data_IF_135848272261
#
_entry.id   IF_135848272261
#
_cell.length_a   1.000
_cell.length_b   1.000
_cell.length_c   1.000
_cell.angle_alpha   90.00
_cell.angle_beta   90.00
_cell.angle_gamma   90.00
#
_symmetry.space_group_name_H-M   'P 1'
#
loop_
_entity.id
_entity.type
_entity.pdbx_description
1 polymer ?
#
# COMPACT_ATOMS: atom_id res chain seq x y z
N UNK A 1 36.65 -13.87 -8.56
CA UNK A 1 36.70 -14.51 -9.36
C UNK A 1 35.95 -12.88 -10.14
N UNK A 2 36.19 -12.83 -11.91
CA UNK A 2 34.97 -12.45 -12.05
C UNK A 2 33.58 -12.00 -11.97
N UNK A 3 33.02 -11.43 -12.59
CA UNK A 3 31.48 -11.06 -12.27
C UNK A 3 30.85 -11.91 -12.41
N UNK A 4 30.32 -13.00 -12.39
CA UNK A 4 29.80 -14.30 -12.63
C UNK A 4 28.98 -15.02 -12.01
N UNK A 5 28.39 -14.74 -10.38
CA UNK A 5 28.17 -14.51 -9.32
C UNK A 5 27.18 -13.18 -8.66
N UNK A 6 25.59 -13.38 -8.78
CA UNK A 6 25.03 -11.90 -8.74
C UNK A 6 23.88 -12.56 -9.94
N UNK A 7 23.88 -11.55 -10.65
CA UNK A 7 22.54 -11.94 -11.89
C UNK A 7 23.42 -12.55 -13.09
N UNK A 8 23.10 -13.51 -13.89
CA UNK A 8 23.79 -14.12 -14.42
C UNK A 8 23.45 -13.06 -15.99
N UNK A 9 24.58 -12.19 -16.87
CA UNK A 9 24.06 -11.98 -18.20
C UNK A 9 23.74 -13.33 -19.00
N UNK A 10 22.22 -13.08 -19.63
CA UNK A 10 22.13 -14.47 -20.07
C UNK A 10 20.95 -13.88 -21.43
N UNK A 11 22.07 -14.38 -22.46
CA UNK A 11 22.21 -14.17 -24.04
C UNK A 11 20.64 -14.52 -24.44
N UNK A 12 20.53 -15.36 -23.95
CA UNK A 12 18.79 -16.24 -24.54
C UNK A 12 17.90 -15.16 -23.73
N UNK A 13 18.21 -15.26 -22.45
CA UNK A 13 16.92 -14.25 -21.64
C UNK A 13 16.94 -12.89 -22.35
N UNK A 14 18.06 -12.28 -22.72
CA UNK A 14 18.59 -11.24 -23.28
C UNK A 14 17.43 -11.03 -24.77
N UNK A 15 17.62 -12.06 -25.26
CA UNK A 15 17.33 -12.13 -26.80
C UNK A 15 15.64 -11.77 -26.67
N UNK A 16 15.41 -12.73 -25.89
CA UNK A 16 13.88 -12.76 -25.44
C UNK A 16 12.92 -11.38 -24.95
N UNK A 17 13.85 -10.97 -23.93
CA UNK A 17 13.67 -9.49 -23.88
C UNK A 17 13.35 -8.34 -24.57
N UNK A 18 14.54 -8.39 -25.18
CA UNK A 18 14.53 -7.52 -26.24
C UNK A 18 13.67 -7.61 -27.62
N UNK A 19 13.34 -8.76 -27.96
CA UNK A 19 12.15 -9.38 -29.12
C UNK A 19 10.92 -8.53 -28.26
N UNK A 20 10.85 -8.67 -26.85
CA UNK A 20 9.24 -8.65 -26.44
C UNK A 20 9.50 -6.77 -26.74
N UNK A 21 10.71 -6.35 -25.97
CA UNK A 21 10.49 -4.69 -25.98
C UNK A 21 10.52 -3.99 -27.57
N UNK A 22 10.87 -4.55 -28.31
CA UNK A 22 10.95 -4.06 -30.02
C UNK A 22 9.83 -4.07 -30.45
N UNK A 23 8.88 -5.31 -30.34
CA UNK A 23 7.15 -4.96 -30.35
C UNK A 23 6.80 -4.02 -30.03
N UNK A 24 6.71 -3.30 -28.81
CA UNK A 24 6.30 -2.21 -28.32
C UNK A 24 6.80 -0.73 -28.71
N UNK A 25 8.47 -1.15 -29.17
CA UNK A 25 8.92 0.30 -29.38
C UNK A 25 8.23 1.30 -30.50
N UNK A 26 8.72 2.56 -30.51
CA UNK A 26 7.64 3.60 -31.31
C UNK A 26 6.36 3.17 -30.85
N UNK A 27 5.79 3.10 -29.81
CA UNK A 27 4.01 2.98 -29.11
C UNK A 27 4.40 4.54 -28.66
N UNK A 28 3.38 4.94 -28.21
CA UNK A 28 3.45 6.40 -27.59
C UNK A 28 3.72 6.61 -25.95
N UNK A 29 4.23 7.72 -25.75
CA UNK A 29 4.98 8.06 -24.91
C UNK A 29 4.30 9.68 -24.52
N UNK A 30 3.80 10.17 -23.20
CA UNK A 30 4.09 9.44 -21.82
C UNK A 30 2.72 8.46 -21.94
N UNK A 31 2.88 7.74 -20.84
CA UNK A 31 2.30 6.33 -20.73
C UNK A 31 0.56 6.11 -20.82
N UNK A 32 -0.06 7.52 -20.74
CA UNK A 32 -1.47 7.79 -21.17
C UNK A 32 -1.86 7.26 -22.47
N UNK A 33 -0.77 7.44 -23.50
CA UNK A 33 -0.67 7.06 -24.88
C UNK A 33 -0.77 5.70 -24.73
N UNK A 34 0.82 4.71 -24.38
CA UNK A 34 0.45 3.35 -24.45
C UNK A 34 -0.37 3.15 -23.55
N UNK A 35 -0.75 2.81 -22.26
CA UNK A 35 -2.24 2.68 -21.60
C UNK A 35 -3.31 2.35 -22.54
N UNK A 36 -3.81 3.81 -22.73
CA UNK A 36 -5.05 3.80 -24.01
C UNK A 36 -4.66 2.77 -25.38
N UNK A 37 -2.98 2.46 -25.67
CA UNK A 37 -3.07 1.64 -27.10
C UNK A 37 -3.29 0.26 -26.06
N UNK A 38 -2.81 -0.15 -25.05
CA UNK A 38 -3.29 -1.29 -24.09
C UNK A 38 -4.82 -1.73 -24.12
N UNK A 39 -5.90 -0.69 -24.39
CA UNK A 39 -7.14 -0.61 -24.03
C UNK A 39 -7.98 -0.78 -24.78
N UNK A 40 -7.25 -0.28 -26.36
CA UNK A 40 -8.68 -0.56 -27.40
C UNK A 40 -7.73 -0.54 -28.69
N UNK A 41 -6.51 -1.11 -28.89
CA UNK A 41 -5.65 -1.92 -29.61
C UNK A 41 -4.73 -2.60 -29.45
N UNK A 42 -4.77 -3.05 -28.97
CA UNK A 42 -3.72 -5.31 -28.76
C UNK A 42 -4.56 -6.11 -29.69
N UNK A 43 -3.81 -6.46 -30.53
CA UNK A 43 -4.38 -7.05 -31.44
C UNK A 43 -3.89 -7.99 -30.83
N UNK A 44 -5.28 -9.74 -31.36
CA UNK A 44 -5.86 -10.66 -30.49
C UNK A 44 -4.75 -12.12 -30.52
N UNK A 45 -3.39 -11.66 -31.56
CA UNK A 45 -2.32 -12.51 -31.47
C UNK A 45 -1.01 -11.69 -30.05
N UNK A 46 -1.11 -10.63 -29.72
CA UNK A 46 -0.55 -10.20 -28.90
C UNK A 46 -0.73 -10.43 -27.38
N UNK A 47 -0.20 -11.75 -26.91
CA UNK A 47 -0.41 -12.09 -25.27
C UNK A 47 0.56 -11.08 -24.35
N UNK A 48 0.21 -9.81 -23.90
CA UNK A 48 0.85 -8.23 -23.40
C UNK A 48 0.09 -8.73 -22.01
N UNK A 49 1.34 -8.99 -21.11
CA UNK A 49 2.02 -9.17 -19.51
C UNK A 49 2.38 -7.66 -19.72
N UNK A 50 1.83 -7.08 -18.82
CA UNK A 50 3.00 -5.59 -18.35
C UNK A 50 3.38 -5.63 -17.34
N UNK A 51 3.61 -7.18 -16.76
CA UNK A 51 5.15 -7.08 -16.02
C UNK A 51 5.85 -7.74 -16.48
N UNK A 52 5.61 -8.36 -17.75
CA UNK A 52 6.05 -9.19 -18.88
C UNK A 52 7.05 -8.34 -19.34
N UNK A 53 6.89 -7.31 -19.45
CA UNK A 53 7.09 -6.29 -20.54
C UNK A 53 7.80 -5.47 -19.54
N UNK A 54 7.80 -4.91 -18.19
CA UNK A 54 8.52 -4.27 -17.43
C UNK A 54 9.96 -5.37 -16.85
N UNK A 55 9.84 -6.44 -16.84
CA UNK A 55 10.58 -7.33 -16.25
C UNK A 55 11.90 -7.43 -18.29
N UNK A 56 11.23 -7.39 -19.08
CA UNK A 56 11.62 -7.34 -20.48
C UNK A 56 12.70 -6.19 -20.58
N UNK A 57 11.91 -4.85 -20.27
CA UNK A 57 12.78 -3.85 -19.66
C UNK A 57 13.88 -3.61 -19.31
N UNK A 58 13.98 -4.21 -18.01
CA UNK A 58 14.76 -4.23 -16.78
C UNK A 58 15.64 -5.31 -17.34
N UNK A 59 15.83 -6.12 -17.80
CA UNK A 59 16.72 -7.59 -18.68
C UNK A 59 16.93 -6.76 -19.48
N UNK A 60 16.76 -5.95 -20.36
CA UNK A 60 17.06 -5.25 -21.46
C UNK A 60 18.25 -4.33 -20.91
N UNK A 61 17.43 -3.31 -20.11
CA UNK A 61 18.52 -2.50 -19.41
C UNK A 61 19.79 -2.91 -19.14
N UNK A 62 19.71 -3.92 -18.09
CA UNK A 62 20.93 -4.68 -17.45
C UNK A 62 21.95 -4.68 -18.43
N UNK A 63 21.65 -5.72 -19.56
CA UNK A 63 22.61 -5.93 -20.48
C UNK A 63 23.03 -5.08 -21.22
N UNK A 64 22.08 -3.94 -21.56
CA UNK A 64 22.74 -2.79 -22.58
C UNK A 64 23.48 -1.89 -21.67
N UNK A 65 23.28 -1.77 -20.46
CA UNK A 65 23.76 -0.66 -19.49
C UNK A 65 25.16 -1.07 -19.29
N UNK A 66 25.64 -2.62 -19.30
CA UNK A 66 27.01 -3.03 -19.28
C UNK A 66 27.50 -3.37 -20.84
N UNK A 67 27.68 -2.52 -21.53
CA UNK A 67 28.05 -2.26 -23.02
C UNK A 67 28.64 -1.26 -22.98
N UNK A 68 30.08 -0.90 -23.90
CA UNK A 68 30.84 0.17 -23.59
C UNK A 68 30.43 1.19 -24.92
N UNK A 69 29.12 1.04 -25.47
CA UNK A 69 28.03 1.82 -26.79
C UNK A 69 27.61 2.80 -25.68
N UNK A 70 27.37 4.01 -25.87
CA UNK A 70 26.88 5.47 -25.42
C UNK A 70 25.29 5.23 -25.64
N UNK A 71 25.32 4.86 -27.10
CA UNK A 71 23.98 4.56 -27.86
C UNK A 71 22.88 3.24 -26.71
N UNK A 72 23.60 2.13 -26.00
CA UNK A 72 23.29 1.18 -25.67
C UNK A 72 22.73 1.86 -24.40
N UNK A 73 23.33 2.62 -23.63
CA UNK A 73 23.03 3.12 -22.21
C UNK A 73 22.18 3.99 -22.32
N UNK A 74 22.18 4.78 -23.27
CA UNK A 74 20.81 5.71 -23.52
C UNK A 74 19.56 5.25 -23.56
N UNK A 75 19.26 3.97 -24.19
CA UNK A 75 18.56 3.12 -24.45
C UNK A 75 18.00 2.39 -23.18
N UNK A 76 19.00 1.95 -22.69
CA UNK A 76 19.16 1.47 -20.87
C UNK A 76 18.06 2.25 -20.31
N UNK A 77 18.72 3.44 -20.01
CA UNK A 77 18.26 4.79 -19.25
C UNK A 77 16.61 4.88 -19.58
N UNK A 78 16.37 4.63 -20.99
CA UNK A 78 15.27 5.25 -20.99
C UNK A 78 14.05 4.02 -20.70
N UNK A 79 14.97 2.45 -20.85
CA UNK A 79 14.00 1.72 -20.04
C UNK A 79 13.63 1.48 -19.02
N UNK A 80 14.53 1.97 -17.86
CA UNK A 80 15.13 2.11 -16.40
C UNK A 80 13.76 3.05 -16.24
N UNK A 81 13.49 4.59 -16.76
CA UNK A 81 12.37 5.53 -16.52
C UNK A 81 10.96 4.89 -17.15
N UNK A 82 11.36 4.21 -18.15
CA UNK A 82 9.82 3.55 -18.50
C UNK A 82 9.33 2.35 -17.42
N UNK A 83 10.06 2.10 -17.16
CA UNK A 83 9.53 1.12 -15.55
C UNK A 83 9.48 1.76 -14.09
N UNK A 84 9.63 3.06 -14.10
CA UNK A 84 9.62 4.30 -12.94
C UNK A 84 8.34 4.62 -13.06
N UNK A 85 7.85 4.90 -14.32
CA UNK A 85 6.62 5.47 -14.77
C UNK A 85 5.85 4.13 -14.84
N UNK A 86 5.46 3.03 -15.47
CA UNK A 86 4.97 2.24 -15.05
C UNK A 86 4.39 2.16 -13.71
N UNK A 87 5.30 1.35 -12.91
CA UNK A 87 5.00 1.32 -11.29
C UNK A 87 4.51 2.89 -10.46
N UNK A 88 4.63 3.85 -11.03
CA UNK A 88 3.67 5.34 -11.06
C UNK A 88 4.32 5.94 -9.47
N UNK A 89 3.29 6.23 -8.64
CA UNK A 89 3.72 6.65 -7.20
C UNK A 89 3.56 5.09 -6.14
N UNK A 90 2.85 4.74 -6.52
CA UNK A 90 3.00 3.48 -5.21
C UNK A 90 3.29 2.53 -6.30
N UNK A 91 4.62 2.14 -5.54
CA UNK A 91 5.39 1.22 -5.71
C UNK A 91 5.31 -0.13 -4.97
N UNK A 92 4.04 -0.24 -4.70
CA UNK A 92 3.90 -0.99 -3.57
C UNK A 92 3.34 -2.70 -4.37
N UNK A 93 3.60 -2.91 -5.37
CA UNK A 93 3.27 -4.38 -6.35
C UNK A 93 3.94 -5.12 -5.50
N UNK A 94 3.29 -6.14 -4.39
CA UNK A 94 4.08 -6.92 -4.20
C UNK A 94 3.78 -8.41 -5.04
N UNK A 95 2.74 -8.00 -6.37
CA UNK A 95 2.50 -9.17 -7.46
C UNK A 95 3.80 -9.54 -7.91
N UNK A 96 4.58 -9.13 -8.26
CA UNK A 96 5.88 -9.18 -8.83
C UNK A 96 6.35 -10.90 -9.20
N UNK A 97 6.42 -11.00 -7.79
CA UNK A 97 7.48 -12.44 -7.21
C UNK A 97 6.81 -13.98 -8.09
N UNK A 98 5.94 -13.68 -8.77
CA UNK A 98 4.77 -14.57 -9.72
C UNK A 98 6.19 -15.27 -11.05
N UNK A 99 6.41 -14.81 -11.39
CA UNK A 99 7.27 -14.68 -12.65
C UNK A 99 8.93 -15.93 -13.01
N UNK A 100 8.70 -16.20 -14.11
CA UNK A 100 9.67 -17.28 -14.41
C UNK A 100 10.72 -16.67 -14.59
N UNK A 101 10.90 -14.86 -15.10
CA UNK A 101 12.03 -14.95 -15.03
C UNK A 101 13.52 -14.51 -14.26
N UNK A 102 12.42 -14.96 -12.72
CA UNK A 102 13.24 -15.05 -11.39
C UNK A 102 14.09 -13.93 -11.38
N UNK A 103 13.15 -12.99 -11.40
CA UNK A 103 12.97 -11.14 -10.49
C UNK A 103 12.75 -10.92 -9.73
N UNK A 104 12.98 -10.32 -8.00
CA UNK A 104 11.96 -9.96 -7.26
C UNK A 104 12.20 -8.29 -7.58
N UNK A 105 10.22 -8.20 -7.07
CA UNK A 105 10.33 -6.40 -7.32
C UNK A 105 11.64 -5.64 -6.83
N UNK A 106 11.82 -6.25 -5.77
CA UNK A 106 13.10 -5.37 -4.77
C UNK A 106 14.60 -5.33 -6.10
N UNK A 107 14.93 -6.93 -6.46
CA UNK A 107 16.11 -6.51 -7.70
C UNK A 107 15.81 -5.07 -8.64
N UNK A 108 14.28 -5.31 -8.91
CA UNK A 108 13.96 -3.98 -10.18
C UNK A 108 13.85 -2.59 -9.28
N UNK A 109 13.68 -2.58 -8.08
CA UNK A 109 13.54 -1.15 -7.64
C UNK A 109 14.89 -0.80 -6.92
N UNK A 110 15.82 -1.55 -6.77
CA UNK A 110 17.18 -1.02 -6.36
C UNK A 110 18.08 -0.88 -7.17
N UNK A 111 17.86 -0.80 -8.42
CA UNK A 111 18.53 -0.91 -9.91
C UNK A 111 17.93 0.17 -10.69
N UNK A 112 16.24 1.07 -9.98
CA UNK A 112 16.49 1.74 -11.08
C UNK A 112 16.72 3.34 -11.60
N UNK A 113 18.11 3.51 -10.88
CA UNK A 113 18.69 5.10 -10.76
C UNK A 113 20.49 4.24 -10.77
N UNK A 114 20.46 3.07 -11.20
CA UNK A 114 21.62 2.76 -10.64
C UNK A 114 22.17 2.40 -12.51
N UNK A 115 23.78 2.38 -12.50
CA UNK A 115 24.34 1.88 -13.30
C UNK A 115 25.12 0.71 -13.39
N UNK A 116 25.62 0.18 -12.17
CA UNK A 116 26.00 -0.77 -11.84
C UNK A 116 24.81 -2.10 -11.17
N UNK A 117 24.04 -2.99 -11.69
CA UNK A 117 23.30 -3.67 -11.40
C UNK A 117 23.66 -4.92 -10.55
N UNK A 118 23.09 -4.96 -9.26
CA UNK A 118 22.77 -6.04 -8.04
C UNK A 118 21.72 -6.59 -8.12
N UNK A 119 22.07 -7.79 -7.29
CA UNK A 119 20.78 -8.77 -6.48
C UNK A 119 20.26 -7.40 -5.40
N UNK A 120 19.10 -8.13 -4.95
CA UNK A 120 18.20 -7.54 -3.77
C UNK A 120 19.77 -8.23 -2.49
N UNK A 121 20.17 -9.23 -2.56
CA UNK A 121 20.94 -10.38 -1.82
C UNK A 121 22.42 -9.43 -1.81
N UNK A 122 22.83 -9.03 -3.19
CA UNK A 122 23.59 -7.86 -3.19
C UNK A 122 23.88 -6.66 -2.02
N UNK A 123 22.60 -6.14 -2.77
CA UNK A 123 22.41 -4.80 -1.96
C UNK A 123 22.15 -5.03 -0.21
N UNK A 124 21.47 -6.38 0.14
CA UNK A 124 21.59 -6.13 1.63
C UNK A 124 22.74 -6.70 2.05
N UNK A 125 24.16 -7.16 1.41
CA UNK A 125 25.41 -7.61 1.83
C UNK A 125 26.34 -6.21 1.55
N UNK A 126 25.92 -5.65 0.72
CA UNK A 126 26.89 -4.36 0.05
C UNK A 126 26.62 -3.12 0.99
N UNK A 127 25.19 -2.84 1.62
CA UNK A 127 24.42 -1.83 2.33
C UNK A 127 23.98 -2.79 3.24
N UNK A 128 24.56 -3.52 4.45
CA UNK A 128 24.02 -3.97 5.67
C UNK A 128 23.34 -2.98 6.16
N UNK A 129 22.17 -2.40 5.90
CA UNK A 129 21.16 -1.74 7.36
C UNK A 129 21.66 -2.91 8.70
N UNK A 130 22.44 -1.61 9.62
CA UNK A 130 22.80 -2.19 10.71
C UNK A 130 22.16 -2.75 11.19
N UNK A 131 22.49 -3.86 12.14
CA UNK A 131 21.16 -4.40 12.83
C UNK A 131 20.80 -3.66 13.74
N UNK A 132 19.60 -4.27 14.12
CA UNK A 132 18.75 -2.86 14.78
C UNK A 132 19.70 -2.76 16.29
N UNK A 133 18.71 -1.67 17.12
CA UNK A 133 19.32 -1.54 18.26
C UNK A 133 19.04 -2.50 19.24
N UNK A 134 20.12 -4.03 19.29
CA UNK A 134 19.68 -5.25 19.50
C UNK A 134 18.49 -5.56 18.14
N UNK A 135 18.11 -6.84 18.09
CA UNK A 135 17.16 -7.42 17.60
C UNK A 135 16.12 -7.46 18.66
N UNK A 136 15.54 -6.44 18.77
CA UNK A 136 13.88 -6.20 19.46
C UNK A 136 13.31 -7.20 18.31
N UNK A 137 13.29 -7.88 18.60
CA UNK A 137 12.08 -8.97 17.96
C UNK A 137 10.91 -8.73 19.02
N UNK A 138 10.02 -7.98 17.98
CA UNK A 138 8.47 -7.36 18.61
C UNK A 138 8.01 -8.83 19.49
N UNK A 139 8.34 -9.36 20.89
CA UNK A 139 8.06 -10.37 21.52
C UNK A 139 6.81 -9.31 22.18
N UNK A 140 5.00 -9.93 21.84
CA UNK A 140 4.26 -9.15 22.37
C UNK A 140 4.41 -10.17 23.75
N UNK A 141 4.39 -9.01 24.87
CA UNK A 141 4.36 -9.58 26.19
C UNK A 141 3.32 -10.40 26.34
N UNK A 142 3.95 -11.52 26.93
CA UNK A 142 2.61 -12.68 27.25
C UNK A 142 1.73 -11.99 27.68
N UNK A 143 0.66 -12.16 27.23
CA UNK A 143 -0.49 -11.60 28.09
C UNK A 143 -1.10 -11.78 29.16
N UNK A 144 -0.83 -11.22 30.10
CA UNK A 144 -1.77 -11.76 31.64
C UNK A 144 -3.12 -12.17 31.42
N UNK A 145 -3.29 -13.35 31.53
CA UNK A 145 -4.55 -14.04 31.50
C UNK A 145 -5.80 -13.64 32.64
N UNK A 146 -4.84 -12.71 33.71
CA UNK A 146 -5.94 -12.03 34.78
C UNK A 146 -6.42 -10.66 34.78
N UNK A 147 -6.45 -10.21 33.07
CA UNK A 147 -7.01 -9.33 32.77
C UNK A 147 -7.94 -9.37 32.21
N UNK A 148 -9.20 -9.46 33.33
CA UNK A 148 -10.80 -10.42 32.98
C UNK A 148 -11.05 -8.92 32.01
N UNK A 149 -11.23 -8.60 30.83
CA UNK A 149 -11.81 -7.91 29.72
C UNK A 149 -13.94 -8.28 29.94
N UNK A 150 -13.69 -7.29 30.97
CA UNK A 150 -15.31 -6.95 31.14
C UNK A 150 -16.06 -6.76 30.34
N UNK A 151 -17.59 -7.09 30.27
CA UNK A 151 -18.47 -6.39 29.22
C UNK A 151 -18.52 -5.29 28.98
N UNK A 152 -17.09 -4.20 29.21
CA UNK A 152 -17.01 -2.93 28.69
C UNK A 152 -16.88 -2.59 27.58
N UNK A 153 -17.79 -1.43 26.76
CA UNK A 153 -17.57 -1.26 25.65
C UNK A 153 -16.34 -0.56 25.75
N UNK A 154 -15.26 -1.41 24.71
CA UNK A 154 -13.95 -0.56 24.13
C UNK A 154 -14.50 0.39 23.12
N UNK A 155 -13.83 1.39 23.12
CA UNK A 155 -13.62 3.02 21.98
C UNK A 155 -12.21 2.65 21.54
N UNK A 156 -12.53 2.62 19.91
CA UNK A 156 -11.27 2.59 19.20
C UNK A 156 -11.44 3.93 17.92
N UNK A 157 -10.85 4.64 18.24
CA UNK A 157 -10.91 5.83 16.72
C UNK A 157 -9.62 5.01 15.91
N UNK A 158 -10.16 5.22 14.16
CA UNK A 158 -9.77 4.70 13.47
C UNK A 158 -9.20 5.82 12.45
N UNK A 159 -7.74 6.02 12.11
CA UNK A 159 -7.04 7.53 11.36
C UNK A 159 -6.82 6.92 10.38
N UNK A 160 -7.27 7.14 9.21
CA UNK A 160 -6.93 6.84 7.81
C UNK A 160 -7.47 7.51 6.72
N UNK A 161 -6.87 7.32 5.38
CA UNK A 161 -7.52 7.93 4.63
C UNK A 161 -8.49 7.14 3.46
N UNK A 162 -7.42 5.93 3.38
CA UNK A 162 -8.37 4.73 2.70
C UNK A 162 -9.06 3.92 3.53
N UNK A 163 -10.19 4.21 3.19
CA UNK A 163 -11.89 3.35 4.16
C UNK A 163 -10.95 1.74 4.04
N UNK A 164 -10.69 0.90 2.95
CA UNK A 164 -10.31 -0.54 2.87
C UNK A 164 -9.42 -0.88 4.38
N UNK A 165 -8.17 0.12 3.83
CA UNK A 165 -7.29 -0.26 4.84
C UNK A 165 -7.94 0.43 6.12
N UNK A 166 -8.26 1.42 6.33
CA UNK A 166 -8.99 1.66 7.45
C UNK A 166 -10.02 0.40 8.46
N UNK A 167 -10.40 -0.32 7.54
CA UNK A 167 -12.18 -1.17 7.91
C UNK A 167 -11.20 -2.14 8.03
N UNK A 168 -9.96 -3.13 7.89
CA UNK A 168 -9.38 -4.10 7.64
C UNK A 168 -9.04 -4.40 8.94
N UNK A 169 -8.33 -3.49 9.71
CA UNK A 169 -7.34 -4.16 11.37
C UNK A 169 -8.95 -3.93 12.08
N UNK A 170 -9.67 -3.10 12.23
CA UNK A 170 -10.96 -3.39 12.75
C UNK A 170 -12.21 -4.54 12.71
N UNK A 171 -12.27 -5.37 11.41
CA UNK A 171 -12.59 -6.46 11.39
C UNK A 171 -12.08 -7.83 12.06
N UNK A 172 -10.50 -7.78 11.53
CA UNK A 172 -9.74 -8.44 12.16
C UNK A 172 -10.23 -8.36 14.05
N UNK A 173 -9.89 -7.21 14.01
CA UNK A 173 -9.88 -7.02 15.85
C UNK A 173 -11.28 -7.70 15.96
N UNK A 174 -12.43 -7.36 15.12
CA UNK A 174 -14.10 -7.81 16.08
C UNK A 174 -13.83 -9.54 15.69
N UNK A 175 -13.12 -9.89 14.91
CA UNK A 175 -13.22 -11.55 14.57
C UNK A 175 -12.41 -11.82 15.70
N UNK A 176 -11.38 -11.80 16.12
CA UNK A 176 -10.44 -11.77 17.26
C UNK A 176 -10.93 -11.67 18.37
N UNK A 177 -11.75 -10.53 19.16
CA UNK A 177 -12.66 -10.63 20.28
C UNK A 177 -14.12 -11.61 20.07
N UNK A 178 -14.50 -11.64 19.26
CA UNK A 178 -15.50 -13.09 19.31
C UNK A 178 -14.83 -14.16 19.20
N UNK A 179 -13.83 -14.50 18.90
CA UNK A 179 -13.02 -15.97 18.98
C UNK A 179 -13.03 -16.10 20.41
N UNK A 180 -12.77 -15.68 21.09
CA UNK A 180 -12.15 -15.35 22.29
C UNK A 180 -13.25 -15.29 23.89
N UNK A 181 -14.25 -15.13 22.66
CA UNK A 181 -15.55 -15.23 23.75
C UNK A 181 -16.23 -13.52 24.52
N UNK A 182 -15.02 -12.77 24.39
CA UNK A 182 -15.10 -11.62 24.47
C UNK A 182 -16.17 -10.51 24.46
N UNK A 183 -17.43 -10.84 25.35
CA UNK A 183 -19.12 -9.80 25.22
C UNK A 183 -18.55 -8.50 24.96
N UNK A 184 -16.71 -8.08 24.87
CA UNK A 184 -16.89 -6.88 24.50
C UNK A 184 -16.83 -5.95 22.75
N UNK A 185 -18.08 -5.32 23.44
CA UNK A 185 -18.52 -4.50 21.87
C UNK A 185 -17.36 -3.74 21.91
N UNK A 186 -16.98 -3.26 20.43
CA UNK A 186 -16.36 -2.28 19.93
C UNK A 186 -17.45 -1.43 19.51
N UNK A 187 -16.73 -0.43 19.66
CA UNK A 187 -17.26 1.38 19.61
C UNK A 187 -15.87 1.72 18.25
N UNK A 188 -16.32 2.15 17.35
CA UNK A 188 -16.00 2.65 16.37
C UNK A 188 -16.30 4.02 15.48
N UNK A 189 -14.91 4.54 15.38
CA UNK A 189 -15.58 5.86 15.23
C UNK A 189 -13.83 6.16 13.84
N UNK A 190 -14.19 6.60 12.76
CA UNK A 190 -13.33 7.22 11.76
C UNK A 190 -13.23 8.46 11.61
N UNK A 191 -11.75 8.62 11.25
CA UNK A 191 -10.88 10.30 11.03
C UNK A 191 -10.54 10.34 10.00
N UNK A 192 -10.54 11.11 9.23
CA UNK A 192 -9.37 10.90 7.58
C UNK A 192 -10.04 10.79 6.83
N UNK A 193 -11.51 9.75 6.50
CA UNK A 193 -12.07 9.37 5.22
C UNK A 193 -12.65 10.50 5.17
N UNK A 194 -12.73 10.36 3.62
CA UNK A 194 -13.70 11.01 2.96
C UNK A 194 -14.52 10.60 2.42
N UNK A 195 -15.57 11.41 2.49
CA UNK A 195 -17.16 11.11 2.38
C UNK A 195 -17.64 10.52 0.54
N UNK A 196 -16.27 10.07 -0.43
CA UNK A 196 -16.69 8.62 -1.11
C UNK A 196 -16.39 7.09 -0.67
N UNK A 197 -16.20 7.44 0.70
CA UNK A 197 -15.98 5.81 1.15
C UNK A 197 -17.07 5.42 2.14
N UNK A 198 -18.31 6.73 2.28
CA UNK A 198 -19.83 6.82 3.08
C UNK A 198 -20.35 5.92 1.94
N UNK A 199 -20.23 5.92 0.41
CA UNK A 199 -20.91 5.51 -0.15
C UNK A 199 -20.77 4.07 -0.20
N UNK A 200 -19.69 3.34 -0.05
CA UNK A 200 -18.97 2.21 -0.23
C UNK A 200 -19.64 1.75 1.50
N UNK A 201 -19.18 2.27 2.48
CA UNK A 201 -19.68 1.16 3.86
C UNK A 201 -20.36 2.32 4.93
N UNK A 202 -20.79 2.55 4.30
CA UNK A 202 -22.06 3.67 5.80
C UNK A 202 -21.38 3.38 7.14
N UNK A 203 -20.91 2.33 7.75
CA UNK A 203 -20.14 2.27 8.99
C UNK A 203 -19.19 3.00 9.36
N UNK A 204 -18.50 3.62 8.09
CA UNK A 204 -17.54 4.73 7.89
C UNK A 204 -17.80 6.24 8.19
N UNK A 205 -19.31 6.47 8.19
CA UNK A 205 -19.93 7.52 8.06
C UNK A 205 -19.64 8.34 9.85
N UNK A 206 -19.33 7.64 10.86
CA UNK A 206 -19.08 8.08 11.96
C UNK A 206 -18.85 8.86 12.43
N UNK A 207 -17.92 10.05 11.89
CA UNK A 207 -17.32 10.92 11.81
C UNK A 207 -17.92 12.42 11.90
N UNK A 208 -18.59 13.20 12.32
CA UNK A 208 -19.29 14.34 12.93
C UNK A 208 -17.84 15.57 12.90
N UNK A 209 -18.20 16.67 12.43
CA UNK A 209 -17.25 17.83 12.24
C UNK A 209 -15.89 17.07 12.45
N UNK A 210 -14.94 16.77 13.64
CA UNK A 210 -13.85 16.60 14.08
C UNK A 210 -12.93 15.32 12.47
N UNK A 211 -14.48 14.33 11.98
CA UNK A 211 -13.71 13.27 10.90
C UNK A 211 -13.43 14.48 9.72
N UNK A 212 -14.62 15.15 9.28
CA UNK A 212 -14.30 15.59 8.25
C UNK A 212 -13.54 16.47 8.03
N UNK A 213 -13.03 16.81 9.34
CA UNK A 213 -11.87 18.41 9.16
C UNK A 213 -10.82 17.75 9.37
N UNK A 214 -10.49 16.53 9.60
CA UNK A 214 -9.40 15.82 9.57
C UNK A 214 -9.46 15.12 7.88
N UNK A 215 -10.18 14.78 7.24
CA UNK A 215 -10.60 14.20 5.85
C UNK A 215 -10.11 15.67 5.25
N UNK A 216 -10.52 16.58 5.67
CA UNK A 216 -9.95 17.48 4.28
C UNK A 216 -8.46 18.56 4.43
N UNK A 217 -8.39 18.15 6.06
CA UNK A 217 -6.56 18.60 6.39
C UNK A 217 -5.72 17.95 5.18
N UNK A 218 -5.92 16.01 5.17
CA UNK A 218 -5.18 15.50 4.79
C UNK A 218 -5.21 15.09 3.26
N UNK A 219 -6.30 15.64 2.50
CA UNK A 219 -6.90 15.71 1.21
C UNK A 219 -6.34 17.20 0.61
N UNK A 220 -5.74 18.51 1.75
CA UNK A 220 -5.19 19.37 1.10
C UNK A 220 -3.74 19.42 1.16
N UNK A 221 -3.10 18.54 2.10
CA UNK A 221 -1.93 18.30 2.30
C UNK A 221 -1.40 16.79 1.11
N UNK A 222 -1.99 16.32 0.77
CA UNK A 222 -2.15 15.22 -0.37
C UNK A 222 -1.27 16.18 -1.81
N UNK A 223 -2.80 16.94 -2.19
CA UNK A 223 -2.63 18.27 -2.76
C UNK A 223 -1.46 18.82 -3.13
N UNK A 224 -0.74 19.24 -2.13
CA UNK A 224 0.31 20.04 -2.23
C UNK A 224 1.02 20.29 -0.39
N UNK A 225 1.97 19.07 0.05
CA UNK A 225 2.60 19.07 1.11
C UNK A 225 3.55 20.07 1.26
N UNK A 226 4.02 21.07 0.74
CA UNK A 226 4.88 22.02 0.42
C UNK A 226 3.88 23.44 1.44
N UNK A 227 2.91 23.45 0.78
CA UNK A 227 1.88 24.77 1.84
C UNK A 227 1.65 24.23 3.60
N UNK A 228 1.93 23.10 3.59
CA UNK A 228 1.36 22.53 5.04
C UNK A 228 2.39 22.66 5.75
N UNK A 229 2.71 22.72 7.08
CA UNK A 229 3.55 22.56 8.10
C UNK A 229 3.72 21.89 9.40
N UNK A 230 3.83 20.92 9.76
CA UNK A 230 3.86 20.04 10.92
C UNK A 230 3.19 21.26 11.56
N UNK A 231 3.17 22.36 12.75
CA UNK A 231 2.67 23.04 13.46
C UNK A 231 1.30 23.03 12.85
N UNK A 232 0.78 23.94 11.51
CA UNK A 232 -0.50 23.68 10.94
C UNK A 232 -0.82 22.58 11.02
N UNK A 233 -0.98 21.12 10.46
CA UNK A 233 -1.30 20.19 10.71
C UNK A 233 -1.85 19.77 11.93
N UNK A 234 -0.62 19.81 13.13
CA UNK A 234 -0.55 19.69 14.59
C UNK A 234 -1.84 20.71 15.17
N UNK A 235 -1.80 21.52 14.73
CA UNK A 235 -3.08 22.64 15.24
C UNK A 235 -4.45 22.20 15.20
N UNK A 236 -4.48 21.83 13.53
CA UNK A 236 -6.04 20.68 13.17
C UNK A 236 -6.39 19.62 13.67
N UNK A 237 -5.21 19.19 13.97
CA UNK A 237 -5.03 17.63 14.87
C UNK A 237 -6.09 17.89 16.29
N UNK A 238 -5.14 18.87 16.81
CA UNK A 238 -5.30 19.28 18.35
C UNK A 238 -7.00 20.24 18.10
N UNK A 239 -7.12 20.60 17.03
CA UNK A 239 -8.62 21.13 16.76
C UNK A 239 -9.86 19.63 17.25
N UNK A 240 -9.36 18.84 16.11
CA UNK A 240 -10.27 17.66 15.81
C UNK A 240 -10.49 17.06 17.16
N UNK A 241 -9.41 16.77 18.30
CA UNK A 241 -9.60 16.60 19.77
C UNK A 241 -9.88 17.36 20.88
N UNK A 242 -10.13 18.91 20.59
CA UNK A 242 -11.04 19.37 21.11
C UNK A 242 -12.84 19.27 20.96
N UNK A 243 -13.35 19.58 19.39
CA UNK A 243 -14.05 18.84 19.32
C UNK A 243 -15.13 18.00 19.43
N UNK A 244 -14.43 16.66 18.94
CA UNK A 244 -15.15 15.56 19.41
C UNK A 244 -14.17 14.53 20.72
N UNK A 245 -14.86 14.65 21.88
CA UNK A 245 -15.07 13.68 23.29
C UNK A 245 -14.82 12.88 23.10
N UNK A 246 -15.14 11.60 21.72
CA UNK A 246 -14.95 10.61 21.39
C UNK A 246 -13.18 10.32 21.43
N UNK A 247 -12.59 11.19 20.52
CA UNK A 247 -11.00 11.06 20.34
C UNK A 247 -10.45 11.06 21.84
N UNK A 248 -10.72 11.77 22.85
CA UNK A 248 -10.31 12.16 24.33
C UNK A 248 -10.66 10.81 24.52
N UNK A 249 -11.34 10.17 24.53
CA UNK A 249 -12.16 9.04 25.30
C UNK A 249 -12.21 7.59 24.71
N UNK A 250 -11.16 7.39 23.55
CA UNK A 250 -11.03 6.36 22.89
C UNK A 250 -9.84 5.11 23.60
N UNK A 251 -10.15 4.01 24.09
CA UNK A 251 -8.89 3.18 24.75
C UNK A 251 -7.92 2.98 23.41
N UNK A 252 -8.55 2.71 22.45
CA UNK A 252 -7.46 2.71 21.49
C UNK A 252 -7.13 3.44 20.12
N UNK A 253 -6.29 3.98 19.42
CA UNK A 253 -5.87 4.46 18.53
C UNK A 253 -5.99 3.56 17.19
N UNK A 254 -6.38 3.05 16.36
CA UNK A 254 -6.00 2.82 15.14
C UNK A 254 -5.56 3.32 14.19
N UNK A 255 -3.77 3.39 14.13
CA UNK A 255 -3.36 4.39 12.88
C UNK A 255 -3.23 3.56 11.60
N UNK A 256 -3.88 4.11 10.63
CA UNK A 256 -3.22 3.58 9.04
C UNK A 256 -2.57 4.28 8.22
N UNK A 257 -2.72 5.50 8.55
CA UNK A 257 -2.46 7.01 7.87
C UNK A 257 -2.69 8.00 7.99
N UNK A 258 -2.05 9.24 7.96
CA UNK A 258 -1.23 9.32 7.35
C UNK A 258 -0.22 9.29 9.04
N UNK A 259 0.89 8.52 8.92
CA UNK A 259 1.51 8.40 10.37
C UNK A 259 1.95 10.10 11.16
N UNK A 260 2.51 11.12 10.13
CA UNK A 260 2.16 12.31 10.72
C UNK A 260 0.91 12.71 11.77
N UNK A 261 -0.32 12.58 11.03
CA UNK A 261 -1.38 12.97 11.88
C UNK A 261 -1.64 11.83 13.03
N UNK A 262 -1.45 10.83 12.66
CA UNK A 262 -1.63 10.16 13.97
C UNK A 262 -0.40 10.30 15.19
N UNK A 263 0.66 10.53 15.10
CA UNK A 263 2.10 11.02 15.74
C UNK A 263 1.45 11.95 16.73
N UNK A 264 0.82 13.50 15.92
CA UNK A 264 0.46 14.47 16.48
C UNK A 264 -1.15 14.15 17.10
N UNK A 265 -1.84 12.98 16.52
CA UNK A 265 -2.47 12.60 17.31
C UNK A 265 -2.57 11.98 19.26
N UNK A 266 -1.02 11.21 19.06
CA UNK A 266 -0.98 11.07 19.96
C UNK A 266 0.13 11.71 20.97
N UNK A 267 0.41 12.68 20.68
CA UNK A 267 1.14 14.09 21.56
C UNK A 267 -0.49 14.85 22.14
N UNK A 268 -1.31 15.14 21.02
CA UNK A 268 -2.77 15.89 21.26
C UNK A 268 -3.81 14.78 22.18
N UNK A 269 -3.14 14.03 22.47
CA UNK A 269 -4.27 12.77 23.67
C UNK A 269 -3.13 13.06 25.05
N UNK A 270 -2.02 13.24 24.84
CA UNK A 270 -1.29 13.60 25.98
C UNK A 270 -1.32 15.34 26.70
N UNK A 271 -1.63 16.14 25.95
CA UNK A 271 -1.69 17.28 26.12
C UNK A 271 -3.01 18.01 27.10
N UNK A 272 -3.71 17.41 25.58
CA UNK A 272 -5.63 17.70 25.73
C UNK A 272 -6.36 17.01 26.66
N UNK A 273 -6.01 15.50 26.39
CA UNK A 273 -6.76 14.43 26.83
C UNK A 273 -6.21 14.54 28.44
N UNK A 274 -5.36 14.66 28.62
CA UNK A 274 -4.17 14.31 29.74
C UNK A 274 -3.77 12.80 29.86
N UNK A 275 -4.00 12.03 28.92
CA UNK A 275 -3.09 10.47 28.72
C UNK A 275 -2.73 10.41 27.34
N UNK A 276 -1.96 9.84 26.56
CA UNK A 276 -1.26 9.09 25.42
C UNK A 276 -2.89 8.02 25.62
N UNK A 277 -3.12 7.98 24.13
CA UNK A 277 -4.18 7.04 23.49
C UNK A 277 -3.50 5.46 23.60
N UNK A 278 -3.21 4.76 23.52
CA UNK A 278 -2.85 2.97 23.17
C UNK A 278 -2.69 3.01 21.48
N UNK A 279 -1.74 2.97 20.49
CA UNK A 279 -2.29 3.12 19.14
C UNK A 279 -1.52 1.91 19.00
N UNK A 280 -2.25 0.86 17.57
CA UNK A 280 -1.92 -0.02 17.00
C UNK A 280 -1.88 0.48 15.72
N UNK A 281 -0.60 -0.13 15.33
CA UNK A 281 -0.28 0.31 13.45
C UNK A 281 -0.99 -0.47 12.60
N UNK A 282 -1.77 -0.25 11.37
CA UNK A 282 -1.74 -1.11 10.10
C UNK A 282 -1.69 -0.30 8.67
N UNK A 283 -0.26 0.00 8.58
CA UNK A 283 0.09 0.91 7.16
C UNK A 283 -0.16 0.20 5.95
N UNK A 284 -0.54 0.61 4.95
CA UNK A 284 -0.73 0.69 3.51
C UNK A 284 0.00 1.31 2.40
N UNK A 285 1.05 2.25 2.89
CA UNK A 285 1.59 3.50 2.38
C UNK A 285 2.85 3.71 2.71
N UNK A 286 3.06 4.62 2.47
CA UNK A 286 4.84 4.79 3.08
C UNK A 286 4.63 5.82 4.21
N UNK A 287 5.88 5.21 5.08
CA UNK A 287 5.33 5.96 6.75
C UNK A 287 5.42 7.99 6.78
N UNK A 288 6.18 8.25 5.37
CA UNK A 288 6.16 9.88 4.72
C UNK A 288 5.42 10.43 4.31
N UNK A 289 4.04 9.23 4.14
CA UNK A 289 3.25 9.74 3.29
C UNK A 289 2.09 10.88 3.93
N UNK A 290 2.04 12.11 3.31
CA UNK A 290 1.20 13.02 3.83
C UNK A 290 2.12 13.95 5.46
N UNK A 291 3.80 13.51 5.11
CA UNK A 291 4.43 14.63 5.93
C UNK A 291 4.85 15.49 5.22
N UNK A 292 4.95 16.87 5.48
CA UNK A 292 5.34 17.70 4.92
C UNK A 292 7.04 17.93 4.77
N UNK A 293 7.04 18.28 3.93
CA UNK A 293 8.63 17.51 3.21
C UNK A 293 9.86 18.56 4.10
N UNK A 294 9.41 19.65 4.62
CA UNK A 294 10.50 20.43 5.92
C UNK A 294 10.74 19.91 6.79
N UNK A 295 9.38 19.19 7.28
CA UNK A 295 9.55 19.18 8.78
C UNK A 295 9.68 17.47 9.43
N UNK A 296 10.61 16.61 7.62
CA UNK A 296 10.59 15.09 8.19
C UNK A 296 11.41 14.75 9.51
N UNK A 297 12.02 15.68 9.96
CA UNK A 297 12.61 15.28 11.30
C UNK A 297 12.28 15.28 12.32
N UNK A 298 10.66 16.07 11.86
CA UNK A 298 9.96 16.49 13.81
C UNK A 298 8.96 15.16 13.59
N UNK A 299 8.48 14.78 12.28
CA UNK A 299 7.95 13.46 11.81
C UNK A 299 9.10 12.10 12.26
N UNK A 300 10.39 12.27 12.47
CA UNK A 300 11.29 11.23 13.11
C UNK A 300 11.40 11.71 15.03
N UNK A 301 11.20 12.45 15.33
CA UNK A 301 11.20 12.85 16.69
C UNK A 301 10.21 12.68 17.69
N UNK A 302 8.81 12.29 16.73
CA UNK A 302 7.64 11.94 17.52
C UNK A 302 7.50 10.73 16.89
N UNK A 303 8.41 9.66 16.06
CA UNK A 303 8.10 8.59 16.03
C UNK A 303 9.12 7.83 16.79
N UNK A 304 10.36 8.09 17.24
CA UNK A 304 11.26 7.80 18.73
C UNK A 304 10.55 8.18 19.85
N UNK A 305 9.60 8.98 20.00
CA UNK A 305 9.06 9.37 21.64
C UNK A 305 8.51 8.25 21.25
N UNK A 306 7.14 8.10 20.56
CA UNK A 306 5.94 7.23 20.68
C UNK A 306 5.73 6.10 19.91
N UNK A 307 6.98 6.23 18.96
CA UNK A 307 6.79 4.55 18.53
C UNK A 307 7.62 3.38 19.38
N UNK A 308 9.10 4.18 18.91
CA UNK A 308 10.20 3.52 19.94
C UNK A 308 9.95 3.39 21.47
N UNK A 309 8.48 3.14 22.07
CA UNK A 309 8.13 2.98 23.07
C UNK A 309 7.01 2.19 23.57
N UNK A 310 7.77 0.98 24.06
CA UNK A 310 6.60 0.16 24.19
C UNK A 310 5.16 0.32 25.17
N UNK A 311 4.78 1.14 25.33
CA UNK A 311 3.60 1.37 26.19
C UNK A 311 3.07 2.36 25.56
N UNK A 312 3.35 2.98 24.14
CA UNK A 312 2.32 4.15 23.37
C UNK A 312 2.00 2.93 21.97
N UNK A 313 3.09 2.20 21.41
CA UNK A 313 2.72 1.39 20.25
C UNK A 313 2.60 0.11 21.14
N UNK A 314 1.16 -0.45 20.54
CA UNK A 314 0.89 -1.68 21.43
C UNK A 314 1.46 -2.57 20.52
N UNK A 315 0.97 -2.50 19.10
CA UNK A 315 1.75 -3.07 17.74
C UNK A 315 2.01 -2.80 16.66
N UNK A 316 2.45 -2.73 15.52
CA UNK A 316 2.56 -1.98 13.85
C UNK A 316 2.29 -3.90 13.21
N UNK A 317 2.02 -3.16 12.02
CA UNK A 317 2.07 -4.13 10.74
C UNK A 317 2.26 -3.11 9.05
N UNK A 318 2.78 -3.74 8.40
CA UNK A 318 2.66 -3.88 7.31
C UNK A 318 1.81 -4.22 6.31
N UNK A 319 0.55 -4.16 5.55
CA UNK A 319 0.01 -4.59 4.60
C UNK A 319 0.58 -5.38 3.63
N UNK A 320 2.19 -5.34 3.21
CA UNK A 320 3.09 -5.85 2.10
C UNK A 320 4.48 -5.78 2.35
N UNK A 321 5.12 -6.39 1.79
CA UNK A 321 6.21 -6.78 2.02
C UNK A 321 7.74 -5.82 1.94
N UNK A 322 7.08 -4.63 0.67
CA UNK A 322 8.42 -3.84 0.01
C UNK A 322 7.91 -2.78 1.23
N UNK A 323 6.80 -2.68 1.93
CA UNK A 323 6.70 -1.05 3.21
C UNK A 323 6.90 -1.94 4.10
N UNK A 324 7.14 -2.95 4.41
CA UNK A 324 7.88 -3.75 5.88
C UNK A 324 9.61 -3.20 5.48
N UNK A 325 9.94 -4.15 4.02
CA UNK A 325 11.20 -3.56 4.37
C UNK A 325 11.55 -2.18 4.35
N UNK A 326 10.88 -1.08 3.39
CA UNK A 326 10.76 0.44 4.03
C UNK A 326 11.07 0.68 4.60
N UNK A 327 10.14 0.29 5.61
CA UNK A 327 10.19 0.95 6.87
C UNK A 327 11.15 0.21 7.97
N UNK A 328 11.95 -1.07 7.34
CA UNK A 328 13.11 -1.21 7.97
C UNK A 328 14.05 -0.78 7.16
N UNK A 329 14.55 0.09 6.69
CA UNK A 329 15.70 0.64 5.71
C UNK A 329 15.07 2.31 6.40
N UNK A 330 14.30 2.72 6.71
CA UNK A 330 13.93 3.93 7.40
C UNK A 330 14.20 4.32 8.38
N UNK A 331 14.24 3.11 9.77
CA UNK A 331 13.82 3.37 10.74
C UNK A 331 14.66 2.02 11.73
N UNK A 332 14.97 1.34 11.38
CA UNK A 332 15.29 0.17 12.07
C UNK A 332 14.43 -1.21 12.06
N UNK A 333 12.89 -0.55 12.48
CA UNK A 333 12.08 -1.05 12.78
C UNK A 333 11.83 -2.26 11.76
N UNK A 334 11.73 -3.58 12.45
CA UNK A 334 11.28 -4.51 11.84
C UNK A 334 9.38 -5.17 11.77
N UNK A 335 8.64 -4.62 11.81
CA UNK A 335 7.17 -4.54 11.69
C UNK A 335 6.49 -5.81 10.52
N UNK A 336 5.86 -6.47 10.94
CA UNK A 336 5.33 -7.98 10.53
C UNK A 336 4.61 -7.80 9.17
N UNK A 337 4.58 -8.47 8.21
CA UNK A 337 3.41 -8.35 7.27
C UNK A 337 2.41 -8.85 7.32
N UNK A 338 1.14 -8.44 7.60
CA UNK A 338 -0.10 -8.91 7.64
C UNK A 338 -1.01 -8.14 6.37
N UNK A 339 -1.00 -9.22 5.41
CA UNK A 339 -1.78 -9.19 4.18
C UNK A 339 -3.32 -8.55 4.44
N UNK A 340 -3.85 -7.68 4.01
CA UNK A 340 -5.52 -7.73 3.83
C UNK A 340 -6.18 -8.70 3.37
N UNK A 341 -6.84 -9.19 4.35
CA UNK A 341 -8.07 -10.15 3.45
C UNK A 341 -9.71 -9.80 3.08
N UNK A 342 -9.83 -8.69 3.68
CA UNK A 342 -10.88 -7.65 2.86
C UNK A 342 -12.43 -8.22 3.69
N UNK A 343 -12.06 -9.14 4.71
CA UNK A 343 -13.50 -9.29 5.62
C UNK A 343 -14.43 -8.75 5.97
N UNK A 344 -14.22 -7.55 5.89
CA UNK A 344 -15.15 -6.65 6.36
C UNK A 344 -16.67 -6.14 4.80
N UNK A 345 -15.84 -7.12 3.89
CA UNK A 345 -16.82 -7.18 2.66
C UNK A 345 -17.85 -8.15 3.20
N UNK A 346 -17.60 -8.95 3.91
CA UNK A 346 -18.58 -10.67 4.16
C UNK A 346 -18.17 -11.50 2.83
N UNK A 347 -17.75 -11.05 2.02
CA UNK A 347 -17.69 -11.84 0.28
C UNK A 347 -17.16 -12.90 0.81
N UNK A 348 -17.86 -13.97 0.49
CA UNK A 348 -16.83 -15.24 1.31
C UNK A 348 -16.82 -16.48 0.12
N UNK A 349 -15.82 -15.86 -0.32
CA UNK A 349 -15.01 -16.16 -1.66
C UNK A 349 -14.97 -18.28 -1.57
N UNK A 350 -16.04 -18.69 -2.54
CA UNK A 350 -16.82 -20.35 -2.63
C UNK A 350 -16.81 -20.65 -3.67
N UNK A 351 -16.06 -20.74 -4.58
CA UNK A 351 -15.29 -20.81 -6.32
C UNK A 351 -16.69 -21.97 -6.60
N UNK A 352 -18.36 -21.94 -5.94
CA UNK A 352 -19.41 -22.80 -5.95
C UNK A 352 -20.13 -23.30 -7.66
N UNK A 353 -19.96 -21.86 -8.02
CA UNK A 353 -19.96 -21.83 -9.85
C UNK A 353 -20.13 -20.37 -10.33
N UNK A 354 -19.87 -20.10 -11.21
CA UNK A 354 -20.32 -18.69 -12.06
C UNK A 354 -20.82 -17.35 -11.95
N UNK A 355 -19.51 -16.89 -10.94
CA UNK A 355 -19.75 -15.63 -10.32
C UNK A 355 -18.99 -14.26 -10.85
N UNK A 356 -19.76 -13.48 -10.79
CA UNK A 356 -19.42 -11.70 -10.59
C UNK A 356 -18.13 -11.86 -10.29
N UNK A 357 -17.19 -10.88 -11.16
CA UNK A 357 -15.90 -10.53 -10.57
C UNK A 357 -16.17 -9.10 -10.13
N UNK A 358 -16.75 -8.94 -9.11
CA UNK A 358 -16.55 -7.36 -8.22
C UNK A 358 -15.02 -7.00 -8.10
N UNK A 359 -14.70 -6.05 -8.51
CA UNK A 359 -13.50 -5.65 -8.28
C UNK A 359 -13.42 -3.91 -8.36
N UNK A 360 -12.43 -3.58 -8.08
CA UNK A 360 -11.85 -2.08 -8.11
C UNK A 360 -10.33 -1.17 -7.83
N UNK A 361 -9.75 -0.80 -8.83
CA UNK A 361 -8.28 -0.86 -8.86
C UNK A 361 -8.20 0.99 -8.01
N UNK A 362 -6.76 0.76 -7.80
CA UNK A 362 -6.28 2.48 -7.66
C UNK A 362 -5.78 3.39 -8.21
N UNK A 363 -6.46 3.68 -8.88
CA UNK A 363 -5.64 5.42 -9.42
C UNK A 363 -4.87 5.54 -10.42
N UNK A 364 -4.11 4.35 -10.85
CA UNK A 364 -3.07 4.92 -11.22
C UNK A 364 -3.01 3.47 -12.10
N UNK A 365 -3.15 2.28 -11.81
CA UNK A 365 -3.42 1.26 -12.79
C UNK A 365 -5.23 0.44 -13.59
N UNK A 366 -5.80 2.17 -13.00
CA UNK A 366 -7.14 1.39 -13.59
C UNK A 366 -7.58 0.73 -15.04
N UNK A 367 -6.77 1.77 -16.37
CA UNK A 367 -7.12 1.71 -17.28
C UNK A 367 -6.55 0.40 -17.54
N UNK A 368 -5.20 0.07 -17.62
CA UNK A 368 -4.43 -0.68 -17.87
C UNK A 368 -5.30 -2.53 -17.10
N UNK A 369 -5.61 -2.38 -16.12
CA UNK A 369 -6.46 -3.42 -15.47
C UNK A 369 -8.27 -3.31 -15.73
N UNK A 370 -8.36 -2.15 -15.72
CA UNK A 370 -9.53 -2.68 -16.75
C UNK A 370 -9.75 -3.16 -17.87
N UNK A 371 -8.80 -2.66 -19.20
CA UNK A 371 -8.62 -3.74 -20.21
C UNK A 371 -7.87 -4.85 -20.49
N UNK A 372 -6.84 -5.39 -19.37
CA UNK A 372 -6.46 -6.57 -19.12
C UNK A 372 -7.91 -7.58 -19.12
N UNK A 373 -8.85 -6.73 -17.89
CA UNK A 373 -10.11 -7.90 -17.59
C UNK A 373 -11.19 -8.08 -18.44
N UNK A 374 -11.16 -6.88 -19.27
CA UNK A 374 -11.41 -6.82 -20.57
C UNK A 374 -11.60 -7.93 -21.45
N UNK A 375 -10.27 -8.07 -22.10
CA UNK A 375 -9.63 -9.27 -22.67
C UNK A 375 -10.04 -10.27 -22.28
N UNK A 376 -9.70 -10.70 -20.86
CA UNK A 376 -10.02 -12.04 -20.08
C UNK A 376 -11.72 -12.34 -20.14
N UNK A 377 -12.74 -11.65 -19.80
CA UNK A 377 -13.77 -11.61 -19.80
C UNK A 377 -14.20 -11.80 -21.75
N UNK A 378 -13.31 -11.67 -22.48
CA UNK A 378 -14.37 -11.82 -24.35
C UNK A 378 -13.21 -13.62 -24.32
N UNK A 379 -11.87 -13.33 -23.91
CA UNK A 379 -11.61 -15.03 -23.90
C UNK A 379 -12.88 -15.92 -23.62
N UNK A 380 -13.04 -15.63 -22.12
CA UNK A 380 -13.72 -16.59 -21.28
C UNK A 380 -14.96 -16.63 -22.02
N UNK A 381 -15.83 -15.63 -22.81
CA UNK A 381 -17.06 -16.14 -23.23
C UNK A 381 -16.46 -16.86 -24.36
N UNK A 382 -15.14 -17.09 -24.98
CA UNK A 382 -14.85 -18.56 -26.01
C UNK A 382 -14.81 -19.61 -25.51
N UNK A 383 -14.78 -20.02 -24.19
CA UNK A 383 -14.65 -20.91 -23.63
C UNK A 383 -15.59 -21.37 -23.02
N UNK A 384 -16.36 -22.46 -23.36
CA UNK A 384 -17.77 -23.00 -23.31
C UNK A 384 -17.85 -23.24 -22.08
N UNK A 385 -16.83 -23.94 -20.87
CA UNK A 385 -17.24 -24.03 -19.47
C UNK A 385 -16.92 -22.94 -18.65
N UNK A 386 -16.80 -21.96 -19.27
CA UNK A 386 -17.09 -20.35 -18.17
C UNK A 386 -17.91 -19.10 -18.88
N UNK A 387 -19.03 -19.80 -18.10
CA UNK A 387 -20.29 -18.96 -18.36
C UNK A 387 -19.91 -17.51 -17.69
N UNK A 388 -19.35 -16.86 -18.43
CA UNK A 388 -19.37 -15.08 -17.73
C UNK A 388 -20.70 -14.41 -18.06
N UNK A 389 -21.52 -14.58 -17.44
CA UNK A 389 -22.83 -13.57 -17.01
C UNK A 389 -23.28 -12.41 -17.02
N UNK A 390 -22.73 -11.33 -16.09
CA UNK A 390 -22.59 -10.03 -16.33
C UNK A 390 -21.18 -9.12 -15.67
N UNK A 391 -21.03 -8.20 -16.35
CA UNK A 391 -19.78 -7.48 -15.88
C UNK A 391 -20.19 -6.14 -15.88
N UNK A 392 -19.45 -4.95 -14.73
CA UNK A 392 -19.45 -3.81 -15.58
C UNK A 392 -18.33 -3.01 -14.49
N UNK A 393 -17.96 -2.26 -15.21
CA UNK A 393 -16.86 -1.20 -14.67
C UNK A 393 -17.41 0.03 -14.15
N UNK A 394 -16.91 0.12 -12.77
CA UNK A 394 -17.17 1.53 -12.48
C UNK A 394 -16.29 2.94 -12.53
N UNK A 395 -17.23 3.78 -13.63
CA UNK A 395 -16.58 4.56 -14.17
C UNK A 395 -16.61 5.67 -12.96
N UNK A 396 -15.61 6.55 -13.16
CA UNK A 396 -15.59 7.80 -12.09
C UNK A 396 -16.64 8.30 -11.71
N UNK A 397 -16.81 8.59 -10.14
CA UNK A 397 -17.91 8.97 -9.45
C UNK A 397 -19.04 7.72 -9.66
N UNK A 398 -18.56 6.53 -10.31
CA UNK A 398 -19.98 5.69 -9.81
C UNK A 398 -19.32 4.83 -8.30
N UNK A 399 -20.16 4.19 -7.60
CA UNK A 399 -19.83 3.72 -6.04
C UNK A 399 -20.71 2.33 -6.09
N UNK A 400 -19.94 1.37 -5.76
CA UNK A 400 -21.06 0.12 -5.62
C UNK A 400 -21.33 0.02 -4.25
N UNK A 401 -21.61 -0.69 -3.22
CA UNK A 401 -21.47 -0.75 -1.80
C UNK A 401 -21.23 -1.75 -1.49
N UNK A 402 -20.14 -2.67 -0.60
CA UNK A 402 -20.24 -3.51 0.25
C UNK A 402 -21.18 -5.02 0.18
N UNK A 403 -22.51 -4.10 0.21
CA UNK A 403 -23.26 -5.24 0.42
C UNK A 403 -24.33 -4.97 -0.70
N UNK A 404 -23.70 -4.78 -1.52
CA UNK A 404 -24.20 -4.83 -3.15
C UNK A 404 -23.00 -5.57 -3.91
N UNK A 405 -21.88 -5.34 -3.36
CA UNK A 405 -20.92 -6.29 -4.17
C UNK A 405 -21.02 -7.66 -3.38
N UNK A 406 -21.85 -8.02 -2.47
CA UNK A 406 -21.45 -9.56 -1.90
C UNK A 406 -23.11 -10.06 -2.37
N UNK A 407 -23.65 -9.76 -3.31
CA UNK A 407 -24.70 -10.32 -3.58
C UNK A 407 -24.78 -11.20 -5.15
#
# INVERSE_FOLDING_TARGET
GNAREGFPVDVDLFNEANAICERWDGREYPPYGFYRQLCYNIPEEDDFCLYGYMAALFIRARHLMASDNTEHREIAQRDLQYIVVMCGKELSLDHLKSSTWGLDVMDVMINLEETQFMTYQEYVRAHPVDPPMGPQEYHPRGVSESAALSAAKMKVAVMGTHGSLSREPVDQLQRLLSMVELSARISTRYYGLEDRWCAVDGSLCQGDGAGKRLAALFKEVEKDPWKHTWQTMEAEVARAYREDPFLCAADLLICTEPLSGCLMGLKTSEEICGRVTMMVGYFGVALLNLCPPNDINTLWDYFDRYVSSDWVLAAAAANNPILAQQIYYQTGHRWPTVRPHGLYTEATYTPIKNTILVWRSILYIYDTFECLLAQFLEEAREVPELEVSEFEFLKEGQTLSYAEASR
#
